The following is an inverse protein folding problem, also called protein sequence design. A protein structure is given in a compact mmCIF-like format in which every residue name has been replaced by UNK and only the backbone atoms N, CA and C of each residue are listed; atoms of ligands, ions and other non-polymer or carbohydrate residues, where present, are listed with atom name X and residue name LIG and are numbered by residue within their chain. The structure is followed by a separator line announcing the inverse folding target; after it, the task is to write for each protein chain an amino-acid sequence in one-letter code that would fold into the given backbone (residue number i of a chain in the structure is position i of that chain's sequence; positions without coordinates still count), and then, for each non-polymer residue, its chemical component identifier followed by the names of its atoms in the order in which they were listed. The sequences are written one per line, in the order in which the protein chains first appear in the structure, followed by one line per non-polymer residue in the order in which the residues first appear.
data_IF_134755745970
#
_entry.id   IF_134755745970
#
_cell.length_a   1.000
_cell.length_b   1.000
_cell.length_c   1.000
_cell.angle_alpha   90.00
_cell.angle_beta   90.00
_cell.angle_gamma   90.00
#
_symmetry.space_group_name_H-M   'P 1'
#
loop_
_entity.id
_entity.type
_entity.pdbx_description
1 polymer ?
#
# COMPACT_ATOMS: atom_id res chain seq x y z
N UNK A 1 3.99 -14.41 23.39
CA UNK A 1 2.80 -15.77 23.91
C UNK A 1 1.73 -14.66 24.43
N UNK A 2 0.58 -14.99 23.54
CA UNK A 2 -0.44 -13.92 23.98
C UNK A 2 -1.72 -14.58 24.97
N UNK A 3 -1.80 -14.27 26.26
CA UNK A 3 -2.90 -15.15 27.12
C UNK A 3 -4.66 -14.10 26.43
N UNK A 4 -4.98 -14.97 25.62
CA UNK A 4 -6.59 -14.66 25.21
C UNK A 4 -7.32 -15.11 26.54
N UNK A 5 -7.62 -14.04 27.14
CA UNK A 5 -8.92 -14.06 27.77
C UNK A 5 -9.99 -14.39 27.34
N UNK A 6 -10.38 -15.43 27.75
CA UNK A 6 -11.53 -16.47 27.10
C UNK A 6 -12.73 -16.22 28.29
N UNK A 7 -13.17 -14.65 28.58
CA UNK A 7 -14.57 -15.08 29.50
C UNK A 7 -15.29 -15.61 29.26
N UNK A 8 -15.44 -16.90 29.82
CA UNK A 8 -16.23 -17.95 30.24
C UNK A 8 -17.57 -17.59 30.86
N UNK A 9 -18.82 -17.01 30.30
CA UNK A 9 -19.89 -16.87 31.28
C UNK A 9 -20.35 -18.12 31.75
N UNK A 10 -20.06 -18.70 33.10
CA UNK A 10 -20.49 -19.55 33.70
C UNK A 10 -22.55 -19.37 33.99
N UNK A 11 -23.34 -20.05 33.29
CA UNK A 11 -24.84 -20.24 33.18
C UNK A 11 -24.52 -20.73 34.54
N UNK A 12 -24.95 -19.97 36.03
CA UNK A 12 -25.67 -20.99 37.13
C UNK A 12 -26.56 -21.02 37.34
N UNK A 13 -27.37 -22.03 36.95
CA UNK A 13 -29.03 -22.48 36.99
C UNK A 13 -29.22 -23.16 38.10
N UNK A 14 -29.80 -22.02 39.08
CA UNK A 14 -30.40 -22.51 40.28
C UNK A 14 -32.03 -23.13 40.26
N UNK A 15 -31.61 -24.49 40.82
CA UNK A 15 -33.04 -25.69 41.09
C UNK A 15 -33.72 -24.88 42.04
N UNK A 16 -34.92 -24.95 41.78
CA UNK A 16 -35.60 -24.48 42.96
C UNK A 16 -36.32 -25.75 43.45
N UNK A 17 -36.71 -26.22 44.86
CA UNK A 17 -37.17 -27.13 45.36
C UNK A 17 -38.75 -26.54 45.23
N UNK A 18 -39.56 -27.91 44.83
CA UNK A 18 -41.34 -27.93 44.93
C UNK A 18 -41.90 -27.52 46.75
N UNK A 19 -42.50 -26.85 46.59
CA UNK A 19 -43.73 -27.20 48.29
C UNK A 19 -43.86 -25.75 48.34
N UNK A 20 -45.06 -25.78 48.56
CA UNK A 20 -46.13 -24.75 49.20
C UNK A 20 -46.25 -23.73 49.29
N UNK A 21 -47.50 -23.36 49.00
CA UNK A 21 -48.44 -22.10 50.32
C UNK A 21 -48.19 -21.03 49.44
N UNK A 22 -49.17 -19.83 49.20
CA UNK A 22 -49.63 -18.59 48.88
C UNK A 22 -49.60 -17.95 50.28
N UNK A 23 -49.74 -17.04 50.43
CA UNK A 23 -50.37 -15.61 50.54
C UNK A 23 -49.94 -14.65 49.31
N UNK A 24 -50.90 -13.44 49.27
CA UNK A 24 -50.74 -12.33 48.81
C UNK A 24 -50.08 -11.28 48.80
N UNK A 25 -49.62 -10.40 47.67
CA UNK A 25 -49.57 -9.37 47.19
C UNK A 25 -48.18 -8.74 47.57
N UNK A 26 -47.22 -8.51 46.66
CA UNK A 26 -46.37 -6.95 46.98
C UNK A 26 -45.89 -7.41 45.06
N UNK A 27 -45.66 -5.81 44.33
CA UNK A 27 -45.31 -5.82 43.11
C UNK A 27 -43.64 -6.22 42.95
N UNK A 28 -43.40 -7.26 42.15
CA UNK A 28 -42.04 -7.76 42.36
C UNK A 28 -41.53 -6.08 40.93
N UNK A 29 -40.17 -5.59 41.78
CA UNK A 29 -39.97 -4.65 40.68
C UNK A 29 -38.21 -5.12 39.94
N UNK A 30 -38.57 -5.29 38.86
CA UNK A 30 -37.98 -6.12 38.08
C UNK A 30 -37.04 -5.25 37.28
N UNK A 31 -35.84 -5.10 37.97
CA UNK A 31 -34.72 -4.02 37.61
C UNK A 31 -33.64 -5.41 36.49
N UNK A 32 -34.48 -4.19 34.96
CA UNK A 32 -33.76 -4.59 33.74
C UNK A 32 -32.09 -3.65 34.30
N UNK A 33 -30.76 -4.33 34.37
CA UNK A 33 -29.84 -3.73 34.04
C UNK A 33 -29.22 -3.41 32.86
N UNK A 34 -29.56 -2.45 31.99
CA UNK A 34 -29.15 -2.55 30.46
C UNK A 34 -27.74 -2.41 30.25
N UNK A 35 -27.30 -3.61 30.60
CA UNK A 35 -25.63 -3.97 30.23
C UNK A 35 -24.95 -2.87 28.84
N UNK A 36 -24.61 -1.90 28.99
CA UNK A 36 -24.13 -1.38 27.62
C UNK A 36 -22.90 -1.73 27.52
N UNK A 37 -22.96 -2.58 26.21
CA UNK A 37 -21.60 -3.00 25.83
C UNK A 37 -21.10 -1.66 25.39
N UNK A 38 -19.98 -1.08 26.21
CA UNK A 38 -19.02 0.03 25.66
C UNK A 38 -18.16 -1.11 24.75
N UNK A 39 -18.44 -0.29 23.34
CA UNK A 39 -17.90 -0.44 21.73
C UNK A 39 -16.82 0.28 22.50
N UNK A 40 -15.59 0.19 22.58
CA UNK A 40 -14.36 0.46 22.48
C UNK A 40 -14.37 1.04 20.66
N UNK A 41 -13.90 2.28 20.54
CA UNK A 41 -13.86 1.94 18.82
C UNK A 41 -12.19 1.52 18.77
N UNK A 42 -12.66 0.46 18.05
CA UNK A 42 -11.24 -0.53 17.73
C UNK A 42 -10.31 0.93 16.41
N UNK A 43 -9.56 1.67 17.33
CA UNK A 43 -8.73 2.68 16.17
C UNK A 43 -8.66 1.64 14.79
N UNK A 44 -8.87 2.17 13.92
CA UNK A 44 -8.96 1.75 12.71
C UNK A 44 -7.52 2.65 12.39
N UNK A 45 -6.50 2.03 11.61
CA UNK A 45 -5.40 2.42 11.59
C UNK A 45 -5.61 3.06 9.99
N UNK A 46 -5.44 4.48 9.54
CA UNK A 46 -5.18 4.61 8.54
C UNK A 46 -4.73 3.82 7.37
N UNK A 47 -5.72 3.16 6.24
CA UNK A 47 -5.14 2.53 5.45
C UNK A 47 -4.70 3.18 4.46
N UNK A 48 -3.80 3.22 3.58
CA UNK A 48 -3.68 2.91 2.11
C UNK A 48 -5.07 2.72 1.43
N UNK A 49 -5.21 3.00 0.44
CA UNK A 49 -6.20 2.44 -0.50
C UNK A 49 -6.36 1.16 0.25
N UNK A 50 -7.67 0.45 0.79
CA UNK A 50 -8.31 -0.62 1.73
C UNK A 50 -7.80 -2.06 0.11
N UNK A 51 -7.67 -3.04 1.03
CA UNK A 51 -7.46 -4.06 0.35
C UNK A 51 -7.92 -4.19 -1.02
N UNK A 52 -9.15 -3.74 -0.95
CA UNK A 52 -9.74 -3.83 -2.26
C UNK A 52 -9.43 -2.87 -3.49
N UNK A 53 -8.96 -1.95 -3.26
CA UNK A 53 -8.44 -0.49 -3.90
C UNK A 53 -7.08 -1.51 -4.23
N UNK A 54 -5.70 -1.58 -3.15
CA UNK A 54 -4.53 -2.25 -3.82
C UNK A 54 -5.12 -3.40 -4.70
N UNK A 55 -6.15 -4.24 -4.68
CA UNK A 55 -6.32 -5.65 -5.33
C UNK A 55 -6.90 -4.88 -6.80
N UNK A 56 -7.67 -3.75 -6.77
CA UNK A 56 -8.23 -3.78 -7.97
C UNK A 56 -7.07 -2.69 -8.66
N UNK A 57 -5.59 -1.75 -8.40
CA UNK A 57 -4.59 -1.50 -9.07
C UNK A 57 -3.88 -2.71 -9.72
N UNK A 58 -3.86 -3.77 -8.50
CA UNK A 58 -3.14 -4.85 -9.21
C UNK A 58 -3.29 -5.51 -10.62
N UNK A 59 -5.33 -5.46 -10.97
CA UNK A 59 -5.60 -6.22 -11.70
C UNK A 59 -6.11 -5.15 -12.70
N UNK A 60 -5.77 -3.81 -12.34
CA UNK A 60 -5.73 -2.91 -13.57
C UNK A 60 -4.65 -3.12 -14.29
N UNK A 61 -3.58 -3.24 -13.48
CA UNK A 61 -1.90 -3.10 -13.97
C UNK A 61 -1.60 -4.47 -15.19
N UNK A 62 -2.29 -5.86 -14.92
CA UNK A 62 -2.44 -7.13 -15.34
C UNK A 62 -3.23 -6.92 -16.48
N UNK A 63 -4.15 -5.34 -16.90
CA UNK A 63 -4.98 -5.35 -18.35
C UNK A 63 -4.15 -4.32 -19.04
N UNK A 64 -2.91 -4.10 -18.37
CA UNK A 64 -2.05 -3.18 -19.29
C UNK A 64 -1.19 -3.90 -20.14
N UNK A 65 -0.57 -5.29 -19.52
CA UNK A 65 0.56 -6.08 -20.14
C UNK A 65 -0.03 -7.08 -21.46
N UNK A 66 1.09 -6.62 -22.40
CA UNK A 66 0.78 -7.03 -23.89
C UNK A 66 0.87 -8.55 -24.22
N UNK A 67 0.47 -9.03 -24.94
CA UNK A 67 -0.14 -10.31 -25.54
C UNK A 67 1.36 -11.22 -25.01
N UNK A 68 2.63 -10.54 -25.62
CA UNK A 68 3.93 -11.09 -25.42
C UNK A 68 4.01 -11.45 -24.09
N UNK A 69 3.74 -10.44 -23.45
CA UNK A 69 4.09 -10.84 -21.68
C UNK A 69 4.10 -12.16 -21.12
N UNK A 70 5.13 -12.68 -20.27
CA UNK A 70 5.30 -13.95 -19.74
C UNK A 70 3.93 -14.70 -19.56
N UNK A 71 3.58 -16.33 -19.81
CA UNK A 71 2.83 -16.50 -19.90
C UNK A 71 1.93 -16.75 -18.63
N UNK A 72 3.29 -17.24 -17.40
CA UNK A 72 3.02 -17.64 -16.56
C UNK A 72 1.69 -17.21 -15.39
N UNK A 73 2.45 -15.52 -15.82
CA UNK A 73 1.76 -14.27 -15.29
C UNK A 73 -0.26 -14.15 -15.77
N UNK A 74 -0.68 -14.80 -16.40
CA UNK A 74 -1.45 -14.68 -17.36
C UNK A 74 -2.58 -15.77 -16.89
N UNK A 75 -1.92 -16.84 -15.83
CA UNK A 75 -2.63 -17.59 -15.35
C UNK A 75 -3.89 -17.35 -14.21
N UNK A 76 -4.93 -18.16 -14.35
CA UNK A 76 -6.26 -17.82 -13.24
C UNK A 76 -5.14 -17.49 -11.68
N UNK A 77 -4.39 -18.31 -11.31
CA UNK A 77 -3.73 -18.29 -10.04
C UNK A 77 -3.01 -17.34 -9.71
N UNK A 78 -2.11 -17.22 -10.69
CA UNK A 78 -0.88 -16.15 -10.48
C UNK A 78 -1.58 -14.67 -10.56
N UNK A 79 -2.86 -14.42 -11.52
CA UNK A 79 -3.34 -13.33 -11.16
C UNK A 79 -4.43 -13.01 -10.09
N UNK A 80 -4.75 -13.98 -9.30
CA UNK A 80 -5.63 -13.76 -8.23
C UNK A 80 -3.94 -13.69 -7.09
N UNK A 81 -3.11 -14.99 -7.33
CA UNK A 81 -2.05 -14.31 -6.19
C UNK A 81 -1.15 -12.91 -6.27
N UNK A 82 -1.21 -12.66 -7.67
CA UNK A 82 -0.20 -10.95 -7.71
C UNK A 82 -1.60 -10.02 -6.87
N UNK A 83 -2.62 -10.11 -6.93
CA UNK A 83 -3.78 -9.17 -6.38
C UNK A 83 -3.82 -9.58 -5.14
N UNK A 84 -3.86 -10.42 -4.24
CA UNK A 84 -3.86 -10.72 -3.13
C UNK A 84 -2.77 -10.11 -2.38
N UNK A 85 -1.18 -10.25 -3.05
CA UNK A 85 -0.12 -9.70 -2.25
C UNK A 85 -0.24 -8.23 -2.32
N UNK A 86 -1.17 -7.74 -2.90
CA UNK A 86 -0.99 -6.17 -2.91
C UNK A 86 -1.52 -5.84 -1.25
N UNK A 87 -1.93 -6.50 -0.89
CA UNK A 87 -2.20 -6.33 1.16
C UNK A 87 -1.30 -6.66 2.02
N UNK A 88 0.18 -7.32 1.48
CA UNK A 88 1.18 -8.01 2.30
C UNK A 88 1.79 -6.48 3.01
N UNK A 89 1.98 -5.12 2.20
CA UNK A 89 3.11 -3.94 2.83
C UNK A 89 1.73 -3.63 4.15
N UNK A 90 0.90 -3.73 3.85
CA UNK A 90 0.04 -3.03 4.99
C UNK A 90 -0.25 -4.15 6.51
N UNK A 91 -0.30 -5.59 5.95
CA UNK A 91 0.02 -6.31 7.27
C UNK A 91 1.47 -6.26 7.97
N UNK A 92 2.45 -6.06 6.90
CA UNK A 92 3.50 -5.47 7.86
C UNK A 92 3.88 -4.42 8.82
N UNK A 93 3.08 -3.22 8.02
CA UNK A 93 3.30 -1.98 8.77
C UNK A 93 2.35 -2.18 10.04
N UNK A 94 0.96 -2.92 9.69
CA UNK A 94 -0.03 -2.61 11.68
C UNK A 94 0.46 -3.95 12.12
N UNK A 95 1.79 -4.62 12.07
CA UNK A 95 2.56 -5.34 13.33
C UNK A 95 3.20 -4.80 14.21
N UNK A 96 1.94 -3.69 14.96
CA UNK A 96 2.86 -2.91 15.86
C UNK A 96 3.24 -3.21 17.29
N UNK A 97 3.88 -4.37 17.51
CA UNK A 97 4.68 -4.97 18.18
C UNK A 97 5.62 -5.41 17.81
N UNK A 98 5.90 -5.02 16.41
CA UNK A 98 7.07 -5.51 15.83
C UNK A 98 7.78 -4.48 15.58
N UNK A 99 8.41 -3.61 16.29
CA UNK A 99 9.29 -2.25 15.65
C UNK A 99 9.64 -2.27 14.46
N UNK A 100 10.87 -3.24 14.53
CA UNK A 100 11.83 -3.34 13.50
C UNK A 100 11.34 -3.08 12.31
N UNK A 101 9.89 -4.32 12.11
CA UNK A 101 9.12 -4.58 10.56
C UNK A 101 8.06 -2.70 10.48
N UNK A 102 7.63 -2.49 11.49
CA UNK A 102 6.72 -1.34 11.40
C UNK A 102 8.02 -0.23 10.60
N UNK A 103 9.01 0.11 11.62
CA UNK A 103 9.65 1.25 11.14
C UNK A 103 10.09 1.18 9.79
N UNK A 104 10.75 -0.24 9.31
CA UNK A 104 11.11 -0.41 7.30
C UNK A 104 9.67 -0.36 6.44
N UNK A 105 8.98 -1.03 7.24
CA UNK A 105 7.80 -0.70 5.99
C UNK A 105 6.76 0.81 6.09
N UNK A 106 7.02 1.25 7.83
CA UNK A 106 5.57 2.16 7.91
C UNK A 106 5.88 3.55 6.64
N UNK A 107 7.22 3.79 6.33
CA UNK A 107 7.61 5.19 5.93
C UNK A 107 7.78 4.92 4.20
N UNK A 108 7.48 3.54 3.67
CA UNK A 108 7.75 3.39 2.05
C UNK A 108 6.20 3.19 1.83
N UNK A 109 5.20 3.60 2.54
CA UNK A 109 3.66 3.88 1.96
C UNK A 109 3.32 5.08 1.39
N UNK A 110 4.17 6.30 1.88
CA UNK A 110 3.81 7.78 1.86
C UNK A 110 5.38 8.53 1.10
N UNK A 111 5.22 10.03 1.08
CA UNK A 111 5.74 10.96 0.56
C UNK A 111 5.20 11.95 0.96
N UNK A 112 5.13 12.94 1.97
CA UNK A 112 5.08 14.42 2.66
C UNK A 112 5.05 15.22 1.96
N UNK A 113 5.21 15.49 -0.19
CA UNK A 113 5.52 16.58 -0.61
C UNK A 113 6.28 18.01 -0.26
N UNK A 114 4.92 18.40 0.80
CA UNK A 114 5.10 19.75 1.14
C UNK A 114 6.36 19.94 2.43
N UNK A 115 6.75 18.70 2.99
CA UNK A 115 7.33 19.23 4.12
C UNK A 115 9.02 18.68 3.65
N UNK A 116 9.07 18.49 1.94
CA UNK A 116 10.14 18.63 1.77
C UNK A 116 11.29 20.14 1.95
N UNK A 117 10.40 21.36 1.74
CA UNK A 117 10.83 22.60 2.03
C UNK A 117 11.15 22.54 3.31
N UNK A 118 10.78 22.15 4.48
CA UNK A 118 11.15 22.12 5.56
C UNK A 118 12.92 21.75 5.88
N UNK A 119 13.12 21.07 4.37
CA UNK A 119 14.72 20.55 4.92
C UNK A 119 15.23 20.85 3.55
N UNK A 120 14.90 22.20 3.06
CA UNK A 120 16.04 22.78 1.89
C UNK A 120 15.57 22.18 0.77
N UNK A 121 14.67 20.92 0.85
CA UNK A 121 14.59 20.27 -0.59
C UNK A 121 13.54 20.49 -1.45
N UNK A 122 14.13 20.29 -2.75
CA UNK A 122 12.56 20.30 -3.97
C UNK A 122 12.76 18.84 -4.65
N UNK A 123 11.39 18.51 -5.06
CA UNK A 123 11.17 17.57 -5.48
C UNK A 123 12.18 16.95 -6.45
N UNK A 124 12.86 17.79 -7.66
CA UNK A 124 13.49 17.40 -8.75
C UNK A 124 15.18 17.16 -8.32
N UNK A 125 15.13 17.82 -7.10
CA UNK A 125 16.73 17.44 -6.12
C UNK A 125 16.91 16.57 -5.49
N UNK A 126 16.17 15.24 -5.36
CA UNK A 126 16.22 14.43 -4.63
C UNK A 126 17.08 13.41 -5.12
N UNK A 127 17.66 12.95 -3.61
CA UNK A 127 18.79 12.16 -4.70
C UNK A 127 17.70 10.84 -4.50
N UNK A 128 18.74 9.69 -5.74
CA UNK A 128 18.13 8.74 -5.93
C UNK A 128 18.03 7.38 -4.78
N UNK A 129 19.09 7.68 -4.35
CA UNK A 129 19.34 6.53 -2.93
C UNK A 129 18.73 6.92 -1.63
N UNK A 130 18.53 6.46 -1.31
CA UNK A 130 17.04 5.97 0.08
C UNK A 130 17.90 6.36 1.42
N UNK A 131 19.48 5.75 1.78
CA UNK A 131 20.23 6.67 2.64
C UNK A 131 20.38 7.88 2.57
N UNK A 132 20.76 8.06 0.91
CA UNK A 132 21.24 9.92 0.89
C UNK A 132 20.05 10.62 1.75
N UNK A 133 19.22 10.25 0.82
CA UNK A 133 17.50 10.91 1.91
C UNK A 133 17.32 11.09 3.00
N UNK A 134 17.60 10.22 3.55
CA UNK A 134 17.05 9.66 5.42
C UNK A 134 18.64 10.91 6.15
N UNK A 135 19.65 11.01 5.26
CA UNK A 135 20.39 11.72 5.75
C UNK A 135 20.63 13.18 5.67
N UNK A 136 19.90 13.01 4.91
CA UNK A 136 19.32 15.10 4.17
C UNK A 136 18.17 15.33 5.02
N UNK A 137 17.67 14.28 5.76
CA UNK A 137 16.44 14.76 6.39
C UNK A 137 17.09 14.73 7.82
N UNK A 138 18.01 14.09 8.47
CA UNK A 138 18.68 13.86 9.92
C UNK A 138 19.71 14.93 9.92
N UNK A 139 20.43 15.28 9.52
CA UNK A 139 21.25 16.75 9.29
C UNK A 139 20.95 17.80 9.70
N UNK A 140 19.62 18.31 9.13
CA UNK A 140 19.04 19.39 9.70
C UNK A 140 18.09 19.13 10.88
N UNK A 141 17.88 18.09 11.19
CA UNK A 141 17.29 18.23 12.72
C UNK A 141 18.21 17.90 13.12
N UNK A 142 19.44 17.45 13.19
CA UNK A 142 20.57 17.41 14.23
C UNK A 142 21.22 18.80 14.59
N UNK A 143 21.27 19.78 13.45
CA UNK A 143 21.75 20.76 13.77
C UNK A 143 21.03 21.82 14.16
N UNK A 144 19.73 21.93 13.99
CA UNK A 144 18.50 23.24 14.26
C UNK A 144 17.05 22.23 14.66
N UNK A 145 17.33 22.06 15.92
CA UNK A 145 16.13 20.97 16.62
C UNK A 145 15.35 22.24 17.06
N UNK A 146 15.58 23.02 17.05
CA UNK A 146 14.47 24.24 16.99
C UNK A 146 13.61 24.63 16.23
N UNK A 147 14.02 24.24 15.34
CA UNK A 147 13.15 24.47 13.73
C UNK A 147 12.01 23.22 13.21
N UNK A 148 12.05 22.30 14.18
CA UNK A 148 11.43 21.01 14.07
C UNK A 148 10.65 20.74 14.84
N UNK A 149 8.88 20.40 14.83
CA UNK A 149 7.94 19.82 15.95
C UNK A 149 9.14 18.76 17.01
N UNK A 150 8.37 19.14 18.24
CA UNK A 150 8.67 18.57 19.34
C UNK A 150 7.86 17.08 18.67
N UNK A 151 8.87 15.79 18.77
CA UNK A 151 8.15 14.23 18.79
C UNK A 151 8.05 13.62 19.93
N UNK A 152 6.92 13.22 20.17
CA UNK A 152 6.08 12.66 21.59
C UNK A 152 6.89 10.94 21.08
N UNK A 153 8.10 10.64 21.97
CA UNK A 153 8.54 9.40 22.62
C UNK A 153 7.43 8.57 22.34
N UNK A 154 6.56 8.46 23.13
CA UNK A 154 5.47 7.56 23.45
C UNK A 154 4.71 6.71 22.03
N UNK A 155 4.70 8.24 21.33
CA UNK A 155 4.11 7.90 20.00
C UNK A 155 5.28 7.88 18.29
N UNK A 156 6.14 7.27 19.00
CA UNK A 156 7.54 7.20 18.38
C UNK A 156 8.29 6.19 18.10
N UNK A 157 7.52 4.81 18.88
CA UNK A 157 8.23 3.58 19.17
C UNK A 157 9.21 3.21 18.23
N UNK A 158 8.44 3.32 17.06
CA UNK A 158 9.07 2.55 15.92
C UNK A 158 10.16 3.51 15.20
N UNK A 159 10.36 5.12 15.00
CA UNK A 159 11.13 5.88 15.22
C UNK A 159 11.07 6.42 13.38
N UNK A 160 9.59 6.04 12.85
CA UNK A 160 9.18 6.78 11.75
C UNK A 160 8.49 8.06 11.78
N UNK A 161 8.43 8.77 12.49
CA UNK A 161 7.94 10.48 13.10
C UNK A 161 8.91 11.46 12.54
N UNK A 162 10.09 11.04 12.38
CA UNK A 162 11.44 11.49 11.91
C UNK A 162 11.37 11.96 10.54
N UNK A 163 10.81 10.72 9.91
CA UNK A 163 11.00 11.00 8.63
C UNK A 163 9.42 11.23 7.15
N UNK A 164 9.74 12.13 6.43
CA UNK A 164 8.33 12.37 5.67
C UNK A 164 8.05 11.26 4.70
N UNK A 165 8.41 10.27 4.85
CA UNK A 165 8.09 8.92 3.78
C UNK A 165 9.06 8.73 2.67
N UNK A 166 9.19 6.99 2.51
CA UNK A 166 10.03 6.91 1.30
C UNK A 166 9.33 6.20 0.06
N UNK A 167 8.60 6.44 -0.48
CA UNK A 167 7.70 5.55 -1.28
C UNK A 167 8.04 5.60 -2.56
N UNK A 168 8.37 6.72 -3.54
CA UNK A 168 9.22 6.82 -4.69
C UNK A 168 10.91 6.00 -4.37
N UNK A 169 11.70 5.57 -3.13
CA UNK A 169 12.62 4.90 -2.87
C UNK A 169 11.81 3.43 -3.26
N UNK A 170 11.01 3.16 -2.25
CA UNK A 170 10.42 1.79 -2.40
C UNK A 170 9.92 1.76 -3.66
N UNK A 171 9.25 1.84 -4.67
CA UNK A 171 8.59 1.35 -5.84
C UNK A 171 10.34 1.66 -6.74
N UNK A 172 10.99 2.45 -6.71
CA UNK A 172 12.07 1.88 -7.75
C UNK A 172 12.55 0.42 -7.63
N UNK A 173 13.52 0.64 -5.78
CA UNK A 173 14.04 -0.67 -5.46
C UNK A 173 13.02 -1.92 -5.72
N UNK A 174 11.89 -1.74 -6.16
CA UNK A 174 11.03 -3.10 -5.97
C UNK A 174 10.85 -3.15 -7.94
N UNK A 175 11.36 -2.22 -8.42
CA UNK A 175 11.37 -2.39 -9.89
C UNK A 175 12.91 -2.71 -10.37
N UNK A 176 13.51 -2.36 -9.86
CA UNK A 176 14.98 -3.45 -9.39
C UNK A 176 15.04 -4.94 -8.89
N UNK A 177 14.60 -5.06 -7.93
CA UNK A 177 14.38 -6.42 -7.54
C UNK A 177 13.34 -7.24 -9.01
N UNK A 178 12.19 -6.73 -9.48
CA UNK A 178 11.89 -6.90 -10.72
C UNK A 178 12.74 -7.83 -11.61
N UNK A 179 13.44 -6.66 -12.42
CA UNK A 179 14.83 -6.62 -13.18
C UNK A 179 15.39 -7.98 -12.84
N UNK A 180 15.99 -7.91 -12.07
CA UNK A 180 16.58 -9.47 -11.37
C UNK A 180 15.90 -10.16 -11.36
N UNK A 181 14.98 -10.38 -11.07
CA UNK A 181 14.18 -11.53 -11.38
C UNK A 181 13.78 -11.84 -12.33
N UNK A 182 13.29 -11.09 -13.74
CA UNK A 182 13.29 -11.65 -15.15
C UNK A 182 14.94 -11.67 -15.58
N UNK A 183 15.85 -11.54 -15.03
CA UNK A 183 17.43 -11.68 -15.47
C UNK A 183 17.41 -13.26 -14.76
N UNK A 184 17.17 -13.59 -13.79
CA UNK A 184 17.43 -14.94 -12.91
C UNK A 184 16.49 -15.58 -14.13
N UNK A 185 15.36 -15.61 -14.12
CA UNK A 185 14.17 -15.94 -14.87
C UNK A 185 14.34 -16.76 -15.89
N UNK A 186 15.40 -15.53 -17.24
CA UNK A 186 16.18 -15.69 -18.31
C UNK A 186 17.34 -16.82 -18.58
N UNK A 187 18.26 -16.53 -17.63
CA UNK A 187 19.43 -17.33 -17.29
C UNK A 187 18.74 -18.60 -17.02
N UNK A 188 17.95 -19.22 -16.10
CA UNK A 188 17.61 -20.81 -15.95
C UNK A 188 16.94 -21.01 -17.00
N UNK A 189 16.29 -20.47 -18.05
CA UNK A 189 15.75 -20.96 -19.01
C UNK A 189 16.46 -21.12 -20.24
N UNK A 190 17.62 -20.01 -20.40
CA UNK A 190 18.38 -20.53 -21.48
C UNK A 190 19.53 -21.05 -21.55
N UNK A 191 20.02 -21.11 -19.97
CA UNK A 191 21.01 -21.97 -19.80
C UNK A 191 21.18 -23.14 -19.05
N UNK A 192 19.97 -23.83 -18.86
CA UNK A 192 19.84 -24.87 -18.62
C UNK A 192 19.59 -25.00 -16.92
N UNK A 193 18.53 -24.15 -16.29
CA UNK A 193 17.89 -24.31 -15.04
C UNK A 193 17.66 -25.72 -14.86
N UNK A 194 17.17 -26.35 -13.54
CA UNK A 194 15.69 -27.25 -13.68
C UNK A 194 14.75 -26.96 -13.87
N UNK A 195 13.59 -27.62 -13.84
CA UNK A 195 12.56 -26.96 -13.59
C UNK A 195 11.46 -26.70 -12.60
N UNK A 196 12.52 -27.07 -10.99
CA UNK A 196 12.34 -26.27 -10.04
C UNK A 196 12.50 -24.92 -9.69
N UNK A 197 13.94 -25.46 -10.34
CA UNK A 197 14.62 -23.11 -10.77
C UNK A 197 13.65 -22.40 -11.18
N UNK A 198 13.26 -23.21 -12.50
CA UNK A 198 12.66 -22.09 -13.01
C UNK A 198 11.05 -21.48 -12.88
N UNK A 199 10.45 -23.03 -11.89
CA UNK A 199 9.09 -22.44 -11.39
C UNK A 199 9.15 -21.45 -9.57
N UNK A 200 10.76 -21.66 -9.71
CA UNK A 200 10.95 -20.66 -8.28
C UNK A 200 11.38 -19.56 -8.24
N UNK A 201 12.26 -19.49 -10.01
CA UNK A 201 11.85 -18.17 -9.92
C UNK A 201 10.91 -17.47 -10.64
N UNK A 202 9.77 -18.11 -11.39
CA UNK A 202 8.31 -17.74 -11.63
C UNK A 202 7.38 -16.93 -10.37
N UNK A 203 8.20 -17.63 -9.27
CA UNK A 203 7.25 -17.72 -8.17
C UNK A 203 7.44 -16.10 -7.46
N UNK A 204 9.30 -15.74 -7.27
CA UNK A 204 9.63 -14.86 -7.01
C UNK A 204 8.99 -13.40 -7.90
N UNK A 205 9.17 -13.71 -8.98
CA UNK A 205 8.58 -12.72 -9.63
C UNK A 205 6.97 -12.26 -9.63
N UNK A 206 6.21 -13.12 -9.25
CA UNK A 206 4.80 -13.26 -9.23
C UNK A 206 5.04 -12.21 -7.48
N UNK A 207 5.60 -12.74 -6.65
CA UNK A 207 5.52 -12.29 -5.85
C UNK A 207 6.40 -10.67 -5.18
N UNK A 208 7.12 -10.40 -6.14
CA UNK A 208 7.45 -8.99 -6.33
C UNK A 208 6.49 -8.57 -6.67
N UNK A 209 5.95 -8.29 -8.01
CA UNK A 209 4.94 -7.85 -8.95
C UNK A 209 3.87 -7.50 -7.97
N UNK A 210 3.05 -8.30 -7.06
CA UNK A 210 1.74 -8.31 -6.36
C UNK A 210 2.41 -7.32 -5.01
N UNK A 211 3.71 -6.84 -4.35
CA UNK A 211 3.77 -6.72 -3.26
C UNK A 211 4.37 -5.01 -3.98
N UNK A 212 4.57 -4.52 -4.93
CA UNK A 212 5.09 -3.16 -5.20
C UNK A 212 3.77 -2.69 -6.02
N UNK A 213 2.85 -3.11 -6.24
CA UNK A 213 1.05 -2.96 -6.74
C UNK A 213 1.07 -2.26 -5.08
N UNK A 214 1.38 -2.36 -4.19
CA UNK A 214 0.94 -1.60 -2.88
C UNK A 214 1.30 -0.33 -2.92
N UNK A 215 2.58 0.11 -3.12
CA UNK A 215 3.24 1.17 -2.99
C UNK A 215 3.17 1.42 -3.94
N UNK A 216 2.78 1.70 -5.44
CA UNK A 216 2.68 2.45 -6.77
C UNK A 216 0.91 2.73 -6.38
N UNK A 217 0.06 2.10 -5.96
CA UNK A 217 -1.27 1.85 -5.78
C UNK A 217 -1.43 3.15 -4.49
N UNK A 218 -0.69 3.34 -3.52
CA UNK A 218 -0.53 4.34 -2.57
C UNK A 218 -0.47 5.71 -3.23
N UNK A 219 0.70 5.82 -3.85
CA UNK A 219 1.13 6.94 -4.65
C UNK A 219 0.30 7.29 -5.85
N UNK A 220 -0.93 6.21 -6.16
CA UNK A 220 -2.35 7.17 -6.84
C UNK A 220 -3.26 7.89 -6.17
N UNK A 221 -3.13 7.68 -4.61
CA UNK A 221 -4.08 8.14 -3.78
C UNK A 221 -3.38 9.38 -3.06
N UNK A 222 -4.23 10.65 -3.69
CA UNK A 222 -3.90 11.91 -2.99
C UNK A 222 -3.16 12.39 -1.78
N UNK A 223 -4.18 11.33 -0.74
CA UNK A 223 -3.55 11.68 0.24
C UNK A 223 -2.39 10.89 1.28
N UNK A 224 -1.73 10.14 -0.01
CA UNK A 224 -0.24 9.33 0.48
C UNK A 224 0.99 10.37 -0.02
N UNK A 225 0.35 11.79 -0.82
CA UNK A 225 1.80 12.05 -1.20
C UNK A 225 1.69 13.64 -0.75
N UNK A 226 0.99 13.89 0.60
CA UNK A 226 0.68 15.30 1.04
C UNK A 226 0.96 15.00 2.55
N UNK A 227 1.14 16.28 3.07
CA UNK A 227 1.15 16.30 4.28
C UNK A 227 -0.18 16.44 5.17
N UNK A 228 -0.92 16.43 4.54
CA UNK A 228 -2.98 17.12 5.05
C UNK A 228 -3.73 15.66 4.47
N UNK A 229 -3.15 14.43 5.10
CA UNK A 229 -3.66 13.17 4.98
C UNK A 229 -4.27 12.77 5.96
N UNK A 230 -4.13 13.21 7.07
CA UNK A 230 -5.62 12.94 8.29
C UNK A 230 -5.94 14.35 8.44
N UNK A 231 -6.58 15.24 7.19
CA UNK A 231 -7.83 16.00 7.36
C UNK A 231 -6.29 17.23 7.26
N UNK A 232 -7.06 18.59 6.74
CA UNK A 232 -6.04 19.85 6.41
C UNK A 232 -5.14 19.98 7.82
N UNK A 233 -3.96 20.42 7.40
CA UNK A 233 -3.13 20.98 8.30
C UNK A 233 -2.61 22.10 8.21
N UNK A 234 -2.16 23.26 9.20
CA UNK A 234 -2.14 25.03 8.86
C UNK A 234 -2.70 25.52 8.40
N UNK A 235 -2.70 26.75 7.98
CA UNK A 235 -3.56 27.55 7.34
C UNK A 235 -4.23 26.99 6.43
N UNK A 236 -5.79 27.14 6.61
CA UNK A 236 -7.07 26.61 5.88
C UNK A 236 -7.84 27.77 5.27
N UNK A 237 -7.41 28.58 4.51
CA UNK A 237 -8.31 30.01 3.53
C UNK A 237 -9.78 28.87 3.44
N UNK A 238 -9.88 28.22 2.79
CA UNK A 238 -10.26 27.27 2.12
C UNK A 238 -11.38 26.49 2.31
N UNK A 239 -11.17 26.66 4.14
CA UNK A 239 -12.60 25.81 5.41
C UNK A 239 -11.88 24.38 4.96
N UNK A 240 -11.12 24.06 4.38
CA UNK A 240 -11.24 22.17 4.03
C UNK A 240 -11.39 21.40 5.19
N UNK A 241 -11.63 19.99 5.17
CA UNK A 241 -11.86 18.95 5.75
C UNK A 241 -10.91 18.90 7.18
N UNK A 242 -10.82 19.02 8.50
CA UNK A 242 -9.65 18.57 9.49
C UNK A 242 -9.75 17.57 10.34
N UNK A 243 -11.01 16.71 10.17
CA UNK A 243 -10.56 15.52 10.81
C UNK A 243 -9.72 14.57 9.99
N UNK A 244 -9.14 13.26 11.20
CA UNK A 244 -8.35 12.18 10.78
C UNK A 244 -9.14 11.28 9.80
N UNK A 245 -10.47 11.00 10.00
CA UNK A 245 -11.28 10.05 9.15
C UNK A 245 -11.64 10.13 8.12
N UNK A 246 -11.44 10.88 7.06
CA UNK A 246 -11.33 11.63 6.00
C UNK A 246 -10.25 10.65 4.98
N UNK A 247 -9.06 10.33 5.68
CA UNK A 247 -8.46 9.28 5.01
C UNK A 247 -8.89 7.81 5.15
N UNK A 248 -9.95 7.30 5.99
CA UNK A 248 -9.94 6.23 6.02
C UNK A 248 -11.43 6.00 5.18
N UNK A 249 -11.99 7.65 4.93
CA UNK A 249 -13.20 7.39 4.07
C UNK A 249 -12.74 7.54 2.63
N UNK A 250 -11.69 8.23 2.42
CA UNK A 250 -11.35 7.76 0.46
C UNK A 250 -10.40 6.87 0.26
N UNK A 251 -9.78 5.90 1.16
CA UNK A 251 -9.15 4.76 1.10
C UNK A 251 -10.22 3.31 0.65
N UNK A 252 -11.56 3.21 1.19
CA UNK A 252 -12.38 2.47 1.28
C UNK A 252 -13.58 2.54 1.50
N UNK A 253 -13.69 3.50 2.70
CA UNK A 253 -14.80 4.16 3.02
C UNK A 253 -16.13 4.18 2.19
N UNK A 254 -15.87 5.46 0.51
CA UNK A 254 -16.74 5.62 0.15
C UNK A 254 -16.64 4.45 -0.66
N UNK A 255 -16.09 3.67 -1.68
CA UNK A 255 -16.35 2.20 -2.50
C UNK A 255 -17.39 1.54 -1.51
N UNK A 256 -17.10 0.84 -0.29
CA UNK A 256 -17.85 0.37 0.35
C UNK A 256 -18.86 0.69 0.84
N UNK A 257 -19.42 1.74 0.82
CA UNK A 257 -20.75 2.65 0.82
C UNK A 257 -21.87 2.75 -0.31
N UNK A 258 -20.67 2.67 -1.59
CA UNK A 258 -21.72 2.88 -3.26
C UNK A 258 -20.98 2.46 -3.95
N UNK A 259 -21.17 1.24 -3.76
CA UNK A 259 -21.30 -0.31 -4.61
C UNK A 259 -20.21 -1.04 -4.73
N UNK A 260 -19.12 -0.36 -4.31
CA UNK A 260 -17.68 -0.93 -4.37
C UNK A 260 -16.97 -0.91 -5.83
N UNK A 261 -15.19 -1.59 -5.81
CA UNK A 261 -14.87 -0.74 -7.11
C UNK A 261 -15.38 -1.99 -8.13
N UNK A 262 -15.43 -1.28 -8.95
CA UNK A 262 -16.19 -2.21 -10.60
C UNK A 262 -14.39 -2.38 -11.75
N UNK A 263 -13.94 -3.31 -11.48
CA UNK A 263 -12.67 -3.27 -12.10
C UNK A 263 -12.60 -3.50 -13.66
N UNK A 264 -14.05 -4.60 -13.96
CA UNK A 264 -14.30 -4.64 -15.08
C UNK A 264 -14.33 -3.53 -16.20
N UNK A 265 -14.89 -2.54 -15.86
CA UNK A 265 -15.36 -0.85 -16.91
C UNK A 265 -14.39 -0.29 -16.63
N UNK A 266 -13.68 -0.08 -15.76
CA UNK A 266 -12.18 0.11 -15.61
C UNK A 266 -11.29 -0.07 -16.16
N UNK A 267 -11.14 -1.31 -16.60
CA UNK A 267 -9.73 -1.96 -17.35
C UNK A 267 -9.69 -1.35 -19.05
N UNK A 268 -11.52 -1.35 -19.29
CA UNK A 268 -11.59 -0.78 -20.19
C UNK A 268 -10.69 1.10 -20.62
N UNK A 269 -10.29 1.66 -19.74
CA UNK A 269 -9.36 2.65 -19.26
C UNK A 269 -8.20 2.47 -19.96
N UNK A 270 -7.78 1.27 -19.67
CA UNK A 270 -6.21 0.72 -19.49
C UNK A 270 -5.93 0.94 -20.65
N UNK A 271 -4.99 1.62 -21.13
CA UNK A 271 -3.68 1.89 -22.43
C UNK A 271 -2.79 0.71 -22.33
N UNK A 272 -2.18 0.16 -23.53
CA UNK A 272 -1.08 -0.96 -23.57
C UNK A 272 0.01 -0.33 -22.78
N UNK A 273 0.61 -1.20 -21.92
CA UNK A 273 1.43 -0.75 -20.96
C UNK A 273 3.03 -0.50 -22.07
N UNK A 274 3.56 0.60 -21.96
CA UNK A 274 4.75 1.75 -22.64
C UNK A 274 5.91 1.25 -21.34
N UNK A 275 7.31 1.50 -21.85
CA UNK A 275 8.54 1.55 -21.11
C UNK A 275 8.77 3.12 -20.33
N UNK A 276 8.90 2.70 -19.00
CA UNK A 276 9.44 4.21 -17.93
C UNK A 276 10.80 3.57 -17.47
N UNK A 277 11.28 4.88 -17.67
CA UNK A 277 13.01 4.67 -17.40
C UNK A 277 13.69 4.74 -18.89
N UNK A 278 14.47 5.30 -18.86
CA UNK A 278 15.41 5.27 -19.50
C UNK A 278 17.03 4.04 -18.63
N UNK A 279 17.68 3.11 -19.27
CA UNK A 279 18.47 2.01 -18.18
C UNK A 279 20.04 2.96 -19.01
N UNK A 280 19.50 3.54 -19.89
CA UNK A 280 21.25 4.53 -20.04
C UNK A 280 21.31 5.62 -19.26
N UNK A 281 19.91 6.45 -18.77
CA UNK A 281 20.46 7.38 -17.01
C UNK A 281 19.97 6.59 -15.86
N UNK A 282 20.69 6.77 -15.07
CA UNK A 282 20.73 6.12 -13.59
C UNK A 282 19.55 6.64 -12.69
N UNK A 283 18.73 7.56 -13.02
CA UNK A 283 17.95 8.50 -12.31
C UNK A 283 17.08 9.12 -12.88
N UNK A 284 16.99 8.42 -14.33
CA UNK A 284 15.71 8.99 -14.77
C UNK A 284 14.29 8.06 -14.56
N UNK A 285 14.28 6.62 -14.30
CA UNK A 285 13.16 5.88 -13.53
C UNK A 285 12.65 6.68 -12.38
N UNK A 286 13.67 7.19 -11.76
CA UNK A 286 13.04 7.77 -9.81
C UNK A 286 12.32 8.89 -10.54
N UNK A 287 13.25 10.19 -11.56
CA UNK A 287 12.16 10.88 -11.72
C UNK A 287 10.72 10.87 -12.28
N UNK A 288 10.61 9.66 -13.58
CA UNK A 288 9.92 9.38 -13.78
C UNK A 288 8.44 9.13 -12.44
N UNK A 289 9.10 8.11 -11.64
CA UNK A 289 7.89 7.99 -10.68
C UNK A 289 7.73 9.30 -9.48
N UNK A 290 8.79 10.31 -9.56
CA UNK A 290 8.45 11.40 -8.37
C UNK A 290 7.51 11.99 -9.47
N UNK A 291 7.68 12.19 -10.96
CA UNK A 291 6.43 13.08 -11.77
C UNK A 291 5.55 12.47 -11.51
N UNK A 292 5.09 10.83 -11.09
CA UNK A 292 3.96 10.28 -11.19
C UNK A 292 3.34 10.95 -9.74
N UNK A 293 3.85 10.92 -8.96
CA UNK A 293 3.66 11.94 -7.05
C UNK A 293 3.05 13.19 -7.15
N UNK A 294 4.22 13.99 -8.48
CA UNK A 294 3.69 15.31 -8.25
C UNK A 294 2.32 15.38 -9.26
N UNK A 295 2.07 14.19 -10.05
CA UNK A 295 0.52 14.56 -11.12
C UNK A 295 -0.77 14.36 -9.57
N UNK A 296 0.04 12.99 -9.10
CA UNK A 296 -1.53 12.58 -8.12
C UNK A 296 -1.49 13.97 -6.81
N UNK A 297 -0.39 14.38 -6.47
CA UNK A 297 -0.39 15.90 -5.49
C UNK A 297 -1.52 16.72 -6.19
N UNK A 298 -1.77 17.09 -7.14
CA UNK A 298 -2.38 18.15 -7.67
C UNK A 298 -3.63 17.88 -7.74
N UNK A 299 -4.09 17.00 -7.41
CA UNK A 299 -5.07 16.14 -6.62
C UNK A 299 -5.87 16.04 -5.27
N UNK A 300 -5.11 16.70 -4.60
CA UNK A 300 -5.31 16.65 -3.04
C UNK A 300 -6.12 17.96 -2.96
N UNK A 301 -5.75 19.32 -3.54
CA UNK A 301 -7.24 20.56 -3.25
C UNK A 301 -8.35 19.82 -4.01
N UNK A 302 -8.40 19.68 -5.49
CA UNK A 302 -10.00 18.95 -5.73
C UNK A 302 -10.16 17.57 -5.05
N UNK A 303 -9.56 16.96 -4.13
CA UNK A 303 -10.38 15.91 -3.31
C UNK A 303 -10.54 16.35 -2.16
N UNK A 304 -10.48 17.99 -1.61
CA UNK A 304 -10.93 18.19 -0.55
C UNK A 304 -11.91 18.76 -0.85
N UNK A 305 -11.93 19.90 -1.98
CA UNK A 305 -13.00 20.04 -2.49
C UNK A 305 -14.06 19.47 -2.77
N UNK A 306 -14.06 18.56 -3.20
CA UNK A 306 -14.94 17.80 -3.63
C UNK A 306 -15.97 17.25 -2.03
N UNK A 307 -14.98 16.91 -1.12
CA UNK A 307 -15.25 16.67 0.41
C UNK A 307 -16.40 17.93 0.60
N UNK A 308 -15.86 19.52 0.83
CA UNK A 308 -16.34 19.59 1.11
C UNK A 308 -18.03 20.58 0.35
N UNK A 309 -17.73 20.12 -0.98
CA UNK A 309 -19.39 20.18 -1.36
C UNK A 309 -19.65 18.89 -1.42
N UNK A 310 -19.75 18.29 -0.51
CA UNK A 310 -20.44 16.98 -0.07
C UNK A 310 -20.79 16.32 -1.26
N UNK A 311 -20.20 15.93 -2.32
CA UNK A 311 -19.43 15.40 -3.49
C UNK A 311 -18.73 13.89 -3.19
N UNK A 312 -18.65 13.62 -2.19
CA UNK A 312 -18.11 12.47 -1.95
C UNK A 312 -18.58 11.66 -0.59
N UNK A 313 -20.25 12.34 -0.22
CA UNK A 313 -21.38 11.83 0.28
C UNK A 313 -22.21 10.72 -0.47
N UNK A 314 -22.18 9.40 0.27
CA UNK A 314 -23.28 8.61 -0.71
C UNK A 314 -24.58 9.09 -0.62
N UNK A 315 -25.06 9.52 0.21
CA UNK A 315 -26.35 10.39 0.05
C UNK A 315 -26.17 11.44 -1.39
N UNK A 316 -25.44 11.87 -1.52
CA UNK A 316 -25.68 13.11 -2.37
C UNK A 316 -25.40 12.69 -3.83
N UNK A 317 -26.63 13.38 -4.88
CA UNK A 317 -26.70 12.70 -5.83
C UNK A 317 -25.65 13.06 -6.90
N UNK A 318 -25.03 13.68 -6.29
CA UNK A 318 -23.21 14.18 -7.45
C UNK A 318 -22.44 13.92 -6.85
N UNK A 319 -22.27 12.60 -6.06
CA UNK A 319 -21.22 11.37 -5.35
C UNK A 319 -20.25 10.81 -6.82
N UNK A 320 -21.02 10.96 -7.97
CA UNK A 320 -20.66 10.81 -9.07
C UNK A 320 -19.54 11.40 -9.49
N UNK A 321 -19.11 12.99 -9.19
CA UNK A 321 -17.88 13.37 -9.84
C UNK A 321 -16.91 12.69 -8.67
N UNK A 322 -17.21 12.88 -7.19
CA UNK A 322 -16.13 11.87 -6.46
C UNK A 322 -15.57 10.53 -6.47
N UNK A 323 -16.56 9.67 -7.03
CA UNK A 323 -16.38 8.63 -7.69
C UNK A 323 -15.16 8.91 -8.91
N UNK A 324 -15.71 9.58 -9.47
CA UNK A 324 -14.93 9.95 -10.91
C UNK A 324 -13.53 9.98 -11.12
N UNK A 325 -13.35 10.97 -9.83
CA UNK A 325 -11.96 11.34 -9.33
C UNK A 325 -11.16 10.01 -8.58
N UNK A 326 -12.02 9.80 -7.74
CA UNK A 326 -11.28 8.16 -7.15
C UNK A 326 -10.70 6.68 -7.94
N UNK A 327 -11.76 6.83 -8.76
CA UNK A 327 -11.42 5.49 -9.96
C UNK A 327 -10.95 6.23 -11.41
N UNK A 328 -10.20 7.39 -11.53
CA UNK A 328 -9.52 8.27 -11.91
C UNK A 328 -8.34 7.68 -11.80
N UNK A 329 -7.80 7.96 -10.62
CA UNK A 329 -6.52 7.39 -9.37
C UNK A 329 -6.40 5.91 -9.63
N UNK A 330 -7.05 5.33 -9.49
CA UNK A 330 -7.10 3.53 -9.76
C UNK A 330 -6.25 2.92 -10.91
N UNK A 331 -7.44 3.48 -12.17
CA UNK A 331 -6.55 3.84 -13.41
C UNK A 331 -5.62 4.27 -13.43
N UNK A 332 -5.12 5.36 -13.08
CA UNK A 332 -3.59 5.59 -13.11
C UNK A 332 -2.96 5.00 -12.05
N UNK A 333 -3.10 4.63 -11.08
CA UNK A 333 -2.30 3.48 -10.56
C UNK A 333 -2.10 2.35 -11.15
N UNK A 334 -2.89 1.88 -11.47
CA UNK A 334 -3.04 0.75 -12.29
C UNK A 334 -2.41 0.46 -13.58
N UNK A 335 -2.14 2.08 -14.23
CA UNK A 335 -1.52 1.68 -15.32
C UNK A 335 0.10 2.23 -15.11
N UNK A 336 0.26 3.18 -14.20
CA UNK A 336 1.84 2.68 -13.74
C UNK A 336 2.24 2.01 -13.79
N UNK A 337 1.85 0.89 -12.74
CA UNK A 337 1.97 -0.10 -12.31
C UNK A 337 2.37 -1.05 -13.39
N UNK A 338 1.67 -1.28 -14.34
CA UNK A 338 1.05 -1.97 -15.54
C UNK A 338 2.78 -1.57 -16.46
N UNK A 339 2.94 0.06 -16.65
CA UNK A 339 3.71 0.53 -17.68
C UNK A 339 5.67 0.12 -16.78
N UNK A 340 5.66 0.10 -15.44
CA UNK A 340 6.70 -0.62 -14.42
C UNK A 340 6.70 -1.90 -14.94
N UNK A 341 6.32 -2.80 -14.60
CA UNK A 341 6.21 -3.89 -14.89
C UNK A 341 6.45 -4.38 -16.30
N UNK A 342 6.34 -3.82 -17.22
CA UNK A 342 6.39 -3.99 -18.53
C UNK A 342 7.94 -3.54 -18.62
N UNK A 343 8.45 -2.22 -18.45
CA UNK A 343 9.83 -1.88 -18.25
C UNK A 343 10.53 -2.35 -17.60
N UNK A 344 10.15 -3.33 -16.43
CA UNK A 344 11.74 -4.09 -15.46
C UNK A 344 11.51 -5.42 -16.57
N UNK A 345 11.00 -6.21 -17.32
CA UNK A 345 10.87 -7.34 -18.46
C UNK A 345 11.44 -7.29 -19.71
N UNK A 346 11.34 -5.79 -19.90
CA UNK A 346 12.25 -5.45 -21.03
C UNK A 346 13.28 -4.74 -21.14
N UNK A 347 14.05 -4.43 -19.77
CA UNK A 347 15.02 -3.42 -19.42
C UNK A 347 15.97 -4.80 -18.17
N UNK A 348 15.32 -5.81 -18.66
CA UNK A 348 16.49 -7.32 -17.50
C UNK A 348 17.37 -7.42 -18.49
N UNK A 349 18.42 -7.10 -17.91
CA UNK A 349 19.78 -7.75 -18.41
C UNK A 349 20.19 -8.51 -18.13
N UNK A 350 21.37 -9.14 -18.67
CA UNK A 350 21.96 -10.66 -18.41
C UNK A 350 22.38 -10.91 -16.92
N UNK A 351 22.33 -11.24 -16.27
CA UNK A 351 22.91 -12.07 -14.99
C UNK A 351 24.07 -13.40 -15.53
N UNK A 352 25.44 -12.31 -15.56
CA UNK A 352 26.27 -12.96 -15.94
C UNK A 352 27.10 -13.94 -15.16
N UNK A 353 26.75 -13.98 -13.59
CA UNK A 353 27.07 -14.32 -12.62
C UNK A 353 26.62 -16.27 -12.42
N UNK A 354 25.60 -15.62 -12.85
CA UNK A 354 24.16 -17.24 -12.57
C UNK A 354 24.19 -17.94 -13.77
N UNK A 355 25.02 -16.88 -15.28
CA UNK A 355 24.78 -17.75 -16.55
C UNK A 355 26.48 -18.60 -16.61
N UNK A 356 27.28 -18.14 -15.89
CA UNK A 356 28.53 -19.18 -15.44
C UNK A 356 28.31 -19.89 -14.98
N UNK A 357 27.77 -20.04 -13.47
CA UNK A 357 27.68 -20.96 -12.94
C UNK A 357 26.75 -22.15 -13.32
N UNK A 358 25.70 -21.77 -14.42
CA UNK A 358 24.69 -22.78 -15.00
C UNK A 358 26.11 -23.67 -16.24
N UNK A 359 26.55 -22.70 -17.11
CA UNK A 359 27.31 -23.02 -17.63
C UNK A 359 28.75 -23.59 -17.10
N UNK A 360 29.28 -23.71 -16.55
CA UNK A 360 30.19 -24.80 -15.15
C UNK A 360 29.24 -26.46 -14.86
N UNK A 361 28.29 -25.91 -14.10
CA UNK A 361 27.34 -27.11 -14.06
C UNK A 361 27.02 -28.07 -14.82
N UNK A 362 26.74 -27.58 -16.52
CA UNK A 362 26.48 -28.62 -17.48
C UNK A 362 27.63 -28.88 -17.89
N UNK A 363 28.44 -28.14 -17.94
CA UNK A 363 29.71 -28.63 -18.52
C UNK A 363 30.39 -30.16 -17.47
N UNK A 364 30.19 -29.84 -15.83
CA UNK A 364 30.68 -31.11 -14.95
C UNK A 364 29.67 -32.10 -14.94
N UNK A 365 28.46 -32.19 -15.85
CA UNK A 365 27.55 -33.12 -15.83
C UNK A 365 27.52 -33.66 -17.03
N UNK A 366 28.51 -33.50 -18.30
CA UNK A 366 28.82 -33.89 -19.28
C UNK A 366 29.89 -34.58 -19.08
N UNK A 367 30.58 -34.59 -18.47
CA UNK A 367 31.99 -34.99 -18.01
C UNK A 367 31.99 -36.41 -16.97
N UNK A 368 30.78 -36.61 -16.48
CA UNK A 368 30.56 -37.70 -15.49
C UNK A 368 29.79 -38.70 -16.36
N UNK A 369 29.15 -38.14 -17.65
CA UNK A 369 28.45 -39.55 -18.49
C UNK A 369 29.19 -39.97 -19.60
#
# INVERSE_FOLDING_TARGET
MKRSLILFAALAAVALPPGGGRPAGRPCLVLFTALAALVLPVGHGAFAWDYEGHRAVNQLALAALPQGFPAFIKTPAARERIAFLAGEPDRWRNQGDDLPLAHFNGPDHYLDLENLEDYGLTPEALPIFRYDFTAKLALPRAAHPEKFPPIDPARNKDHTRELIGLAPWAITEYCGKLKSGFSCLKAFQDYGGTPEEIANAQENIIYVMGVMGHYVGDCAQPLHVTKHHHGWVGDNPHGFATNSSFHAWIDGGFFRNTGGIKVGPLSGKIRPAKIVGDPTKPDDLFKQVMAYLLETHKQVEPLYQLEKEHKLSPENEKAGEGRALLEGQLVKGGQMLGDLWFSAWQQATEDKYLIRNLTERKAANTEKK
#
